data_IF_196828592517
#
_entry.id   IF_196828592517
#
_cell.length_a   1.000
_cell.length_b   1.000
_cell.length_c   1.000
_cell.angle_alpha   90.00
_cell.angle_beta   90.00
_cell.angle_gamma   90.00
#
_symmetry.space_group_name_H-M   'P 1'
#
loop_
_entity.id
_entity.type
_entity.pdbx_description
1 polymer ?
#
# COMPACT_ATOMS: atom_id res chain seq x y z
N UNK A 1 -7.65 -18.57 11.06
CA UNK A 1 -7.08 -16.77 10.85
C UNK A 1 -7.97 -16.22 9.96
N UNK A 2 -8.19 -15.47 10.57
CA UNK A 2 -9.66 -14.53 9.16
C UNK A 2 -8.87 -13.46 8.75
N UNK A 3 -9.55 -13.61 7.74
CA UNK A 3 -9.32 -12.31 6.73
C UNK A 3 -10.41 -11.31 6.47
N UNK A 4 -9.91 -10.09 6.94
CA UNK A 4 -11.17 -8.95 6.70
C UNK A 4 -10.84 -7.47 5.75
N UNK A 5 -11.59 -7.39 4.91
CA UNK A 5 -11.72 -6.25 3.68
C UNK A 5 -12.14 -4.82 4.28
N UNK A 6 -11.91 -4.14 4.54
CA UNK A 6 -12.22 -2.70 4.98
C UNK A 6 -12.08 -2.32 3.64
N UNK A 7 -13.20 -1.66 2.88
CA UNK A 7 -13.04 -1.25 1.31
C UNK A 7 -12.75 -0.04 1.46
N UNK A 8 -12.92 0.91 2.52
CA UNK A 8 -12.58 2.25 2.75
C UNK A 8 -12.35 2.32 4.53
N UNK A 9 -10.90 3.39 4.57
CA UNK A 9 -10.88 3.53 6.26
C UNK A 9 -11.33 3.97 6.68
N UNK A 10 -11.68 5.24 6.21
CA UNK A 10 -12.88 6.12 6.74
C UNK A 10 -13.96 5.73 7.58
N UNK A 11 -14.53 4.24 7.20
CA UNK A 11 -15.77 3.31 7.21
C UNK A 11 -15.39 2.53 8.25
N UNK A 12 -13.87 2.14 8.73
CA UNK A 12 -13.51 1.36 9.28
C UNK A 12 -13.45 1.61 10.91
N UNK A 13 -14.41 0.98 11.71
CA UNK A 13 -14.01 1.26 13.73
C UNK A 13 -12.45 1.08 13.83
N UNK A 14 -11.91 2.33 14.34
CA UNK A 14 -10.15 2.01 14.62
C UNK A 14 -10.31 0.92 15.65
N UNK A 15 -11.19 0.53 16.41
CA UNK A 15 -11.24 -0.72 17.42
C UNK A 15 -10.82 -2.36 16.53
N UNK A 16 -11.54 -1.95 14.69
CA UNK A 16 -11.71 -3.31 14.37
C UNK A 16 -10.44 -4.21 14.13
N UNK A 17 -9.14 -3.17 14.15
CA UNK A 17 -7.79 -3.74 13.43
C UNK A 17 -7.10 -3.77 14.81
N UNK A 18 -7.57 -3.32 16.18
CA UNK A 18 -6.77 -3.66 17.09
C UNK A 18 -6.53 -5.40 17.72
N UNK A 19 -4.88 -5.26 17.70
CA UNK A 19 -4.31 -6.31 17.82
C UNK A 19 -4.10 -7.22 16.18
N UNK A 20 -4.61 -7.00 15.36
CA UNK A 20 -4.96 -7.17 14.52
C UNK A 20 -3.71 -6.86 13.39
N UNK A 21 -3.61 -7.75 12.28
CA UNK A 21 -2.55 -7.33 11.32
C UNK A 21 -2.64 -6.30 10.19
N UNK A 22 -2.52 -5.38 10.42
CA UNK A 22 -3.08 -3.99 9.20
C UNK A 22 -2.32 -4.41 8.10
N UNK A 23 -2.94 -4.74 6.53
CA UNK A 23 -1.85 -4.46 5.50
C UNK A 23 -2.93 -2.81 4.99
N UNK A 24 -2.50 -1.61 4.45
CA UNK A 24 -3.03 -0.67 3.89
C UNK A 24 -2.53 -0.88 2.59
N UNK A 25 -3.49 -0.05 2.03
CA UNK A 25 -3.94 -0.28 0.29
C UNK A 25 -4.07 1.38 -0.13
N UNK A 26 -3.13 2.04 -1.25
CA UNK A 26 -3.60 2.90 -1.77
C UNK A 26 -2.85 2.51 -3.24
N UNK A 27 -3.37 1.72 -4.13
CA UNK A 27 -2.80 1.29 -5.35
C UNK A 27 -2.55 2.68 -6.31
N UNK A 28 -3.28 3.98 -6.18
CA UNK A 28 -2.81 4.97 -6.96
C UNK A 28 -2.61 6.03 -6.12
N UNK A 29 -1.66 6.25 -5.39
CA UNK A 29 -0.24 5.88 -5.67
C UNK A 29 0.55 5.50 -4.81
N UNK A 30 0.37 5.74 -3.62
CA UNK A 30 1.13 5.91 -2.60
C UNK A 30 1.41 4.86 -1.79
N UNK A 31 1.15 3.58 -1.54
CA UNK A 31 1.38 2.16 -1.07
C UNK A 31 2.67 1.52 -2.41
N UNK A 32 2.14 1.80 -3.55
CA UNK A 32 3.17 1.35 -4.64
C UNK A 32 4.26 2.50 -4.80
N UNK A 33 4.24 3.60 -4.68
CA UNK A 33 5.66 4.83 -4.31
C UNK A 33 6.34 4.35 -3.41
N UNK A 34 5.92 4.32 -1.99
CA UNK A 34 6.71 4.00 -0.96
C UNK A 34 6.98 2.38 -0.97
N UNK A 35 6.32 1.66 -1.50
CA UNK A 35 7.03 -0.19 -1.85
C UNK A 35 8.28 0.05 -2.82
N UNK A 36 8.01 0.91 -4.08
CA UNK A 36 9.06 1.25 -4.83
C UNK A 36 10.14 1.91 -4.36
N UNK A 37 10.00 3.49 -3.16
CA UNK A 37 11.17 3.85 -2.87
C UNK A 37 12.05 2.97 -1.80
N UNK A 38 11.20 1.58 -1.42
CA UNK A 38 11.99 1.19 -1.00
C UNK A 38 12.84 0.11 -1.63
N UNK A 39 12.11 -0.71 -2.56
CA UNK A 39 12.84 -1.35 -3.11
C UNK A 39 14.00 -1.03 -4.26
N UNK A 40 13.95 0.71 -4.18
CA UNK A 40 15.02 1.33 -5.23
C UNK A 40 15.98 1.73 -4.13
N UNK A 41 16.14 1.49 -2.72
CA UNK A 41 17.31 1.40 -1.80
C UNK A 41 17.20 2.58 -0.92
N UNK A 42 16.22 3.27 -0.74
CA UNK A 42 15.69 3.87 0.39
C UNK A 42 15.32 3.83 1.27
N UNK A 43 16.43 4.04 2.46
CA UNK A 43 16.75 3.24 3.78
C UNK A 43 15.24 3.13 4.80
N UNK A 44 14.93 4.60 4.69
CA UNK A 44 13.14 4.25 5.05
C UNK A 44 12.44 5.39 4.85
N UNK A 45 11.43 5.24 5.11
CA UNK A 45 10.16 5.96 4.27
C UNK A 45 9.12 6.73 5.49
N UNK A 46 9.26 7.90 6.22
CA UNK A 46 7.76 8.37 7.18
C UNK A 46 6.54 8.69 6.38
N UNK A 47 5.63 7.94 6.46
CA UNK A 47 3.92 8.92 6.28
C UNK A 47 3.74 9.77 7.66
N UNK A 48 3.55 10.82 6.65
CA UNK A 48 2.88 11.52 7.74
C UNK A 48 1.46 12.15 7.55
N UNK A 49 0.44 12.62 7.92
CA UNK A 49 -1.19 13.38 7.57
C UNK A 49 -0.46 14.77 7.08
N UNK A 50 0.35 15.75 7.86
CA UNK A 50 0.60 17.09 7.27
C UNK A 50 1.13 17.75 7.07
N UNK A 51 1.22 18.44 6.05
CA UNK A 51 2.91 19.26 5.02
C UNK A 51 3.14 19.70 5.83
N UNK A 52 3.31 20.53 7.34
CA UNK A 52 4.07 21.18 8.11
C UNK A 52 4.92 20.42 8.65
N UNK A 53 4.12 18.86 9.46
CA UNK A 53 4.58 18.01 9.79
C UNK A 53 5.72 17.20 8.94
N UNK A 54 5.69 17.10 7.72
CA UNK A 54 6.38 16.99 6.77
C UNK A 54 7.36 17.19 6.71
N UNK A 55 7.29 19.16 6.55
CA UNK A 55 8.51 19.59 6.76
C UNK A 55 9.26 19.77 7.86
N UNK A 56 8.73 19.74 8.85
CA UNK A 56 9.21 20.02 10.35
C UNK A 56 10.36 17.89 10.34
N UNK A 57 9.69 17.06 9.89
CA UNK A 57 10.70 15.95 10.35
C UNK A 57 11.52 15.79 9.27
N UNK A 58 11.40 16.30 7.68
CA UNK A 58 12.44 16.14 6.79
C UNK A 58 13.52 17.05 7.14
N UNK A 59 13.59 17.88 7.80
CA UNK A 59 14.95 18.58 8.44
C UNK A 59 15.40 18.07 9.28
N UNK A 60 14.34 17.36 10.45
CA UNK A 60 15.18 16.98 11.52
C UNK A 60 15.57 15.13 11.37
N UNK A 61 15.20 14.62 9.85
CA UNK A 61 16.24 13.92 9.70
C UNK A 61 17.33 13.60 8.19
N UNK A 62 17.07 14.83 8.14
CA UNK A 62 18.23 15.44 6.38
C UNK A 62 17.01 14.19 5.65
N UNK A 63 15.71 14.46 5.33
CA UNK A 63 15.16 13.66 4.73
C UNK A 63 14.86 14.46 3.07
N UNK A 64 14.44 13.37 2.19
CA UNK A 64 13.70 13.94 0.93
C UNK A 64 12.60 14.09 1.00
N UNK A 65 11.75 15.34 0.54
CA UNK A 65 10.34 15.58 0.90
C UNK A 65 9.27 15.08 0.05
N UNK A 66 8.67 13.97 0.02
CA UNK A 66 7.75 13.74 -0.94
C UNK A 66 6.51 13.45 -1.08
N UNK A 67 5.33 13.65 -1.51
CA UNK A 67 4.16 13.86 -1.77
C UNK A 67 3.14 15.08 -2.52
N UNK A 68 1.95 14.66 -2.42
CA UNK A 68 0.66 15.22 -3.17
C UNK A 68 -0.34 15.81 -2.70
N UNK A 69 -1.07 16.99 -3.20
CA UNK A 69 -2.39 17.26 -3.13
C UNK A 69 -2.96 17.36 -4.55
N UNK A 70 -4.17 16.47 -4.21
CA UNK A 70 -5.17 16.73 -5.54
C UNK A 70 -4.77 15.81 -6.88
N UNK A 71 -3.57 15.22 -6.52
CA UNK A 71 -2.87 13.96 -7.45
C UNK A 71 -1.10 15.24 -7.43
N UNK A 72 -1.13 16.61 -7.65
CA UNK A 72 -0.25 17.04 -7.94
C UNK A 72 0.82 17.03 -7.11
N UNK A 73 2.38 17.40 -7.40
CA UNK A 73 3.23 17.52 -5.97
C UNK A 73 3.32 18.76 -5.74
N UNK A 74 3.37 18.70 -4.27
CA UNK A 74 3.50 19.71 -3.12
C UNK A 74 4.82 20.98 -3.95
N UNK A 75 4.11 22.02 -3.54
CA UNK A 75 5.09 23.25 -3.33
C UNK A 75 6.35 23.19 -2.87
N UNK A 76 8.07 23.38 -3.60
CA UNK A 76 9.11 23.15 -2.37
C UNK A 76 9.29 21.64 -1.81
N UNK A 77 8.63 20.41 -2.43
CA UNK A 77 8.49 19.19 -2.53
C UNK A 77 9.82 18.85 -3.23
N UNK A 78 10.89 17.70 -3.04
CA UNK A 78 11.82 16.68 -3.64
C UNK A 78 11.11 16.12 -4.70
N UNK A 79 10.17 15.61 -4.66
CA UNK A 79 9.38 14.40 -4.83
C UNK A 79 7.99 14.70 -4.87
N UNK A 80 7.05 14.49 -6.41
CA UNK A 80 5.76 13.88 -6.12
C UNK A 80 5.14 12.62 -5.86
N UNK A 81 4.09 11.83 -5.81
CA UNK A 81 3.73 10.75 -5.59
C UNK A 81 4.00 9.69 -6.76
N UNK A 82 4.10 9.78 -8.17
CA UNK A 82 4.44 9.08 -8.84
C UNK A 82 5.35 7.80 -8.69
N UNK A 83 5.69 6.66 -8.91
CA UNK A 83 6.36 6.03 -8.43
C UNK A 83 7.79 5.77 -9.24
N UNK A 84 7.87 6.56 -10.44
CA UNK A 84 8.58 6.57 -11.34
C UNK A 84 9.65 8.14 -10.70
N UNK A 85 9.32 9.14 -9.99
CA UNK A 85 10.66 9.70 -9.20
C UNK A 85 10.82 9.10 -8.14
N UNK A 86 11.41 7.86 -7.93
CA UNK A 86 11.52 7.16 -7.38
C UNK A 86 12.83 6.16 -7.37
N UNK A 87 13.11 6.98 -8.19
CA UNK A 87 14.34 5.89 -9.02
C UNK A 87 15.89 6.01 -7.93
N UNK A 88 16.08 4.57 -8.15
CA UNK A 88 17.24 4.28 -7.35
C UNK A 88 18.64 5.31 -7.11
N UNK A 89 18.95 6.25 -8.61
CA UNK A 89 19.80 7.14 -8.28
C UNK A 89 19.42 8.43 -7.55
N UNK A 90 17.79 8.43 -7.37
CA UNK A 90 17.27 9.31 -6.58
C UNK A 90 17.47 9.36 -4.84
N UNK A 91 16.67 7.76 -4.64
CA UNK A 91 16.26 7.05 -3.47
C UNK A 91 17.38 6.75 -2.51
N UNK A 92 18.34 6.06 -3.24
CA UNK A 92 19.19 4.90 -2.62
C UNK A 92 20.30 5.67 -1.57
N UNK A 93 19.65 5.09 -0.29
CA UNK A 93 20.29 5.92 0.95
C UNK A 93 19.53 6.64 1.56
N UNK A 94 18.85 7.02 0.96
CA UNK A 94 17.77 8.38 1.85
C UNK A 94 16.87 8.16 2.54
N UNK A 95 16.49 8.77 3.73
CA UNK A 95 15.35 8.89 3.94
C UNK A 95 14.23 9.64 3.44
N UNK A 96 13.01 9.26 3.38
CA UNK A 96 12.05 9.91 2.76
C UNK A 96 10.90 10.30 4.14
N UNK A 97 10.05 11.82 3.66
CA UNK A 97 8.98 12.13 4.54
C UNK A 97 8.20 12.30 3.59
N UNK A 98 6.93 11.76 3.49
CA UNK A 98 5.72 11.68 2.50
C UNK A 98 4.60 12.54 3.12
N UNK A 99 3.99 12.89 2.44
CA UNK A 99 2.34 13.20 2.94
C UNK A 99 1.47 13.05 1.30
N UNK A 100 0.05 12.19 1.61
CA UNK A 100 -0.62 11.99 0.55
C UNK A 100 -1.88 12.46 1.10
N UNK A 101 -2.78 12.51 0.41
CA UNK A 101 -4.46 12.85 0.47
C UNK A 101 -5.20 11.75 1.50
N UNK A 102 -4.16 10.65 0.81
CA UNK A 102 -5.44 9.12 1.57
C UNK A 102 -4.42 7.97 2.24
N UNK A 103 -3.02 7.60 0.92
CA UNK A 103 -3.02 6.90 1.92
C UNK A 103 -2.30 6.57 3.36
N UNK A 104 -1.47 8.26 3.74
CA UNK A 104 -0.74 8.48 4.74
C UNK A 104 -1.77 8.70 5.85
N UNK A 105 -3.47 9.20 5.60
CA UNK A 105 -4.51 9.15 6.63
C UNK A 105 -4.43 7.27 7.03
N UNK A 106 -5.15 6.63 5.76
CA UNK A 106 -4.99 5.36 5.94
C UNK A 106 -4.01 4.36 6.97
N UNK A 107 -2.51 4.97 7.13
CA UNK A 107 -1.77 4.25 8.01
C UNK A 107 -2.29 4.86 8.74
N UNK A 108 -2.49 6.08 9.10
CA UNK A 108 -2.56 6.47 10.64
C UNK A 108 -3.65 5.70 11.53
N UNK A 109 -5.27 5.60 10.62
CA UNK A 109 -5.90 5.10 10.69
C UNK A 109 -5.35 3.55 11.43
N UNK A 110 -4.55 3.19 11.12
CA UNK A 110 -4.39 1.37 11.80
C UNK A 110 -3.59 1.80 12.63
N UNK A 111 -3.50 2.59 13.54
CA UNK A 111 -2.76 2.51 14.99
C UNK A 111 -2.95 2.06 16.41
N UNK A 112 -3.86 1.29 16.17
CA UNK A 112 -4.61 0.07 17.01
C UNK A 112 -4.29 -0.81 16.04
N UNK A 113 -3.55 -1.29 15.60
CA UNK A 113 -2.93 -2.97 14.95
C UNK A 113 -1.88 -3.11 15.92
N UNK A 114 -1.56 -4.39 15.63
CA UNK A 114 -0.32 -5.07 16.01
C UNK A 114 0.88 -5.06 15.78
N UNK A 115 0.59 -4.92 14.35
CA UNK A 115 1.72 -4.85 13.04
C UNK A 115 0.79 -4.00 11.70
N UNK A 116 1.69 -3.20 11.39
CA UNK A 116 1.08 -1.82 10.08
C UNK A 116 1.84 -2.84 8.97
N UNK A 117 1.83 -3.19 7.64
CA UNK A 117 2.21 -3.43 6.57
C UNK A 117 1.85 -2.65 5.29
N UNK A 118 2.29 -2.48 4.68
CA UNK A 118 1.84 -1.78 3.27
C UNK A 118 1.80 -2.69 1.94
N UNK A 119 0.95 -2.70 1.76
CA UNK A 119 0.71 -3.78 0.00
C UNK A 119 -0.01 -2.95 -1.01
N UNK A 120 0.23 -3.52 -2.43
CA UNK A 120 0.24 -3.26 -3.62
C UNK A 120 0.09 -3.89 -4.37
N UNK A 121 -0.38 -4.10 -5.59
CA UNK A 121 0.04 -4.89 -6.29
C UNK A 121 1.17 -5.32 -6.83
N UNK A 122 2.45 -4.55 -6.59
CA UNK A 122 3.75 -4.75 -6.82
C UNK A 122 4.44 -5.76 -6.16
N UNK A 123 3.43 -5.87 -4.78
CA UNK A 123 4.02 -6.82 -3.83
C UNK A 123 3.06 -7.65 -3.15
N UNK A 124 2.11 -8.06 -4.26
CA UNK A 124 0.79 -8.97 -3.75
C UNK A 124 1.53 -9.84 -3.10
N UNK A 125 1.79 -10.83 -3.57
CA UNK A 125 2.69 -11.91 -2.81
C UNK A 125 3.09 -12.29 -1.39
N UNK A 126 4.12 -11.40 -1.43
CA UNK A 126 5.52 -10.93 -0.71
C UNK A 126 4.71 -10.12 0.88
N UNK A 127 3.59 -9.59 0.67
CA UNK A 127 2.41 -9.14 1.79
C UNK A 127 1.84 -9.99 2.21
N UNK A 128 1.30 -10.94 1.23
CA UNK A 128 0.25 -11.98 1.66
C UNK A 128 1.07 -12.78 2.28
N UNK A 129 2.09 -13.11 2.56
CA UNK A 129 3.07 -14.61 2.78
C UNK A 129 3.24 -14.18 4.65
N UNK A 130 4.31 -12.39 4.17
CA UNK A 130 4.16 -11.76 5.63
C UNK A 130 3.04 -11.67 6.34
N UNK A 131 2.15 -11.00 6.17
CA UNK A 131 0.95 -10.90 6.93
C UNK A 131 0.78 -12.12 7.26
N UNK A 132 0.56 -13.47 6.74
CA UNK A 132 0.07 -14.92 7.20
C UNK A 132 0.76 -14.79 8.29
N UNK A 133 2.38 -15.04 8.12
CA UNK A 133 3.43 -15.47 9.16
C UNK A 133 3.24 -14.78 10.51
N UNK A 134 2.99 -13.27 10.34
CA UNK A 134 2.87 -12.78 11.60
C UNK A 134 1.20 -13.05 11.76
N UNK A 135 0.40 -12.86 11.05
CA UNK A 135 -1.08 -13.65 12.10
C UNK A 135 -0.79 -14.99 12.92
N UNK A 136 -0.33 -15.86 12.03
CA UNK A 136 0.17 -17.50 12.78
C UNK A 136 0.72 -16.54 13.54
N UNK A 137 2.11 -16.11 14.03
CA UNK A 137 3.16 -15.67 15.10
C UNK A 137 2.02 -15.44 16.07
N UNK A 138 0.71 -14.55 16.43
CA UNK A 138 0.55 -13.80 17.13
C UNK A 138 -0.92 -14.27 17.22
N UNK A 139 -1.27 -15.20 16.84
CA UNK A 139 -3.24 -15.49 16.43
C UNK A 139 -4.18 -14.57 16.41
N UNK A 140 -3.79 -13.63 15.11
CA UNK A 140 -4.04 -12.44 14.72
C UNK A 140 -4.99 -12.66 13.63
N UNK A 141 -5.93 -12.19 13.49
CA UNK A 141 -6.31 -12.00 12.02
C UNK A 141 -5.97 -10.87 11.62
N UNK A 142 -6.25 -10.61 10.11
CA UNK A 142 -5.28 -10.30 9.16
C UNK A 142 -6.45 -9.16 8.21
N UNK A 143 -6.23 -7.84 8.40
CA UNK A 143 -6.96 -6.42 7.85
C UNK A 143 -6.73 -5.96 6.76
N UNK A 144 -7.14 -6.03 5.40
CA UNK A 144 -7.16 -5.12 4.76
C UNK A 144 -7.42 -4.00 4.76
N UNK A 145 -6.62 -2.87 4.40
CA UNK A 145 -7.40 -1.61 4.35
C UNK A 145 -7.02 -0.62 3.67
N UNK A 146 -8.31 -0.61 2.57
CA UNK A 146 -8.18 0.36 1.44
C UNK A 146 -8.13 1.58 2.12
N UNK A 147 -7.55 2.77 0.82
CA UNK A 147 -7.32 4.18 1.34
C UNK A 147 -8.50 4.41 0.65
N UNK A 148 -9.08 4.36 -0.48
CA UNK A 148 -10.08 4.59 -1.34
C UNK A 148 -9.22 6.15 -1.94
N UNK A 149 -10.34 7.09 -2.33
CA UNK A 149 -9.95 8.65 -2.89
C UNK A 149 -10.83 9.20 -2.45
N UNK A 150 -10.64 10.72 -2.03
CA UNK A 150 -11.45 11.45 -1.68
C UNK A 150 -12.89 10.57 -1.00
N UNK A 151 -12.58 10.03 0.15
CA UNK A 151 -13.58 9.49 0.57
C UNK A 151 -14.88 8.04 0.41
N UNK A 152 -14.58 7.82 -1.24
CA UNK A 152 -15.29 6.76 -1.91
C UNK A 152 -14.24 5.63 -1.71
N UNK A 153 -15.04 4.56 -2.03
CA UNK A 153 -14.08 3.48 -2.71
C UNK A 153 -13.66 3.33 -3.62
N UNK A 154 -12.86 2.53 -4.20
CA UNK A 154 -12.17 2.41 -5.43
C UNK A 154 -11.57 1.14 -5.84
N UNK A 155 -11.99 0.81 -7.17
CA UNK A 155 -11.50 -0.39 -7.84
C UNK A 155 -10.48 -0.70 -7.60
N UNK A 156 -9.38 0.30 -7.46
CA UNK A 156 -7.93 -0.27 -7.69
C UNK A 156 -7.34 -0.36 -6.21
N UNK A 157 -8.03 -0.41 -5.23
CA UNK A 157 -7.14 -0.81 -4.31
C UNK A 157 -8.31 -1.98 -3.65
N UNK A 158 -9.30 -2.18 -4.07
CA UNK A 158 -10.47 -3.18 -3.81
C UNK A 158 -9.66 -4.31 -4.55
N UNK A 159 -9.26 -4.14 -6.31
CA UNK A 159 -8.58 -5.31 -6.49
C UNK A 159 -7.39 -5.73 -6.11
N UNK A 160 -6.69 -4.84 -5.96
CA UNK A 160 -5.32 -5.03 -4.52
C UNK A 160 -5.48 -6.07 -3.45
N UNK A 161 -6.45 -5.75 -2.82
CA UNK A 161 -6.62 -6.58 -1.78
C UNK A 161 -7.24 -7.78 -2.58
N UNK A 162 -8.45 -7.96 -2.85
CA UNK A 162 -8.58 -9.41 -3.93
C UNK A 162 -7.34 -9.83 -4.24
N UNK A 163 -6.29 -9.44 -4.79
CA UNK A 163 -5.00 -9.80 -5.46
C UNK A 163 -4.18 -10.10 -4.27
N UNK A 164 -4.17 -9.70 -2.98
CA UNK A 164 -3.21 -10.32 -2.12
C UNK A 164 -4.13 -11.75 -1.51
N UNK A 165 -5.13 -11.49 -1.39
CA UNK A 165 -6.23 -12.88 -0.83
C UNK A 165 -6.00 -13.63 -1.34
N UNK A 166 -5.96 -13.63 -3.10
CA UNK A 166 -5.61 -14.53 -4.21
C UNK A 166 -4.72 -15.02 -4.03
N UNK A 167 -3.16 -14.46 -3.41
CA UNK A 167 -2.33 -15.06 -3.37
C UNK A 167 -1.75 -15.81 -2.04
N UNK A 168 -2.34 -15.30 -0.56
CA UNK A 168 -2.49 -15.69 0.29
C UNK A 168 -2.77 -17.65 0.76
N UNK A 169 -4.36 -17.45 0.07
CA UNK A 169 -5.03 -18.79 -0.24
C UNK A 169 -4.13 -19.67 -1.18
N UNK A 170 -3.42 -19.11 -2.08
CA UNK A 170 -2.53 -20.27 -2.61
C UNK A 170 -2.00 -21.27 -1.94
N UNK A 171 -1.42 -20.58 -1.10
CA UNK A 171 -0.45 -20.95 0.54
C UNK A 171 -1.45 -22.03 1.66
N UNK A 172 -2.66 -21.04 1.61
CA UNK A 172 -3.28 -21.90 2.68
C UNK A 172 -4.98 -21.76 2.29
N UNK A 173 -5.51 -22.61 1.56
CA UNK A 173 -6.83 -22.84 1.28
C UNK A 173 -7.74 -22.60 2.64
N UNK A 174 -7.54 -22.81 3.31
CA UNK A 174 -8.84 -22.74 4.91
C UNK A 174 -8.85 -21.81 5.52
N UNK A 175 -7.74 -20.86 5.03
CA UNK A 175 -8.25 -19.61 5.97
C UNK A 175 -9.50 -19.32 5.83
N UNK A 176 -9.93 -18.29 6.41
CA UNK A 176 -11.69 -17.93 6.40
C UNK A 176 -11.20 -16.58 5.98
N UNK A 177 -12.90 -16.02 4.64
CA UNK A 177 -12.72 -14.63 4.86
C UNK A 177 -13.90 -13.62 5.13
N UNK A 178 -14.08 -12.70 5.70
CA UNK A 178 -15.44 -11.94 5.52
C UNK A 178 -15.94 -11.92 4.35
N UNK A 179 -17.14 -11.23 3.87
CA UNK A 179 -18.05 -11.05 2.86
C UNK A 179 -17.34 -9.85 2.08
N UNK A 180 -16.37 -9.14 2.40
CA UNK A 180 -16.15 -7.93 1.47
C UNK A 180 -14.23 -8.95 1.03
N UNK A 181 -14.05 -9.18 1.82
CA UNK A 181 -12.83 -9.86 0.94
C UNK A 181 -13.08 -11.24 0.12
N UNK A 182 -14.19 -11.71 0.20
CA UNK A 182 -15.00 -12.52 -0.55
C UNK A 182 -15.07 -12.25 -2.15
N UNK A 183 -15.94 -11.05 -2.16
CA UNK A 183 -16.29 -9.84 -2.92
C UNK A 183 -14.82 -9.45 -4.08
N UNK A 184 -14.12 -9.00 -3.45
CA UNK A 184 -12.79 -8.51 -3.54
C UNK A 184 -11.72 -9.12 -4.63
N UNK A 185 -11.74 -10.82 -3.91
CA UNK A 185 -10.95 -11.65 -4.46
C UNK A 185 -11.71 -12.15 -5.91
N UNK A 186 -12.83 -12.61 -6.02
CA UNK A 186 -13.69 -12.68 -6.92
C UNK A 186 -13.47 -11.82 -8.20
N UNK A 187 -13.36 -10.76 -7.70
CA UNK A 187 -13.17 -9.03 -8.67
C UNK A 187 -12.36 -9.20 -9.23
N UNK A 188 -10.52 -9.53 -8.53
CA UNK A 188 -9.49 -9.64 -8.87
C UNK A 188 -9.38 -11.04 -9.62
N UNK A 189 -9.93 -12.15 -9.23
CA UNK A 189 -9.89 -13.23 -10.26
C UNK A 189 -10.53 -13.09 -11.77
N UNK A 190 -11.53 -12.56 -11.73
CA UNK A 190 -12.45 -12.27 -13.23
C UNK A 190 -11.49 -11.56 -14.12
N UNK A 191 -10.62 -10.54 -13.52
CA UNK A 191 -9.77 -9.82 -14.03
C UNK A 191 -8.56 -10.87 -15.15
N UNK A 192 -7.83 -11.69 -13.91
CA UNK A 192 -6.78 -12.00 -14.28
C UNK A 192 -6.73 -13.50 -14.75
N UNK A 193 -8.52 -13.74 -15.50
CA UNK A 193 -8.77 -14.26 -16.33
C UNK A 193 -8.89 -13.94 -17.55
N UNK A 194 -8.55 -13.06 -18.01
CA UNK A 194 -9.12 -12.33 -19.23
C UNK A 194 -7.56 -12.88 -20.00
N UNK A 195 -7.93 -12.84 -21.63
CA UNK A 195 -6.72 -13.18 -22.40
C UNK A 195 -5.53 -12.02 -21.78
N UNK A 196 -5.40 -11.16 -21.34
CA UNK A 196 -4.53 -10.16 -21.30
C UNK A 196 -4.75 -9.54 -19.94
N UNK A 197 -4.45 -10.22 -18.89
CA UNK A 197 -4.70 -9.71 -17.14
C UNK A 197 -4.24 -8.32 -17.10
N UNK A 198 -2.67 -7.92 -17.78
CA UNK A 198 -2.54 -6.61 -17.36
C UNK A 198 -2.92 -5.59 -17.87
N UNK A 199 -3.17 -5.97 -19.46
CA UNK A 199 -4.35 -4.69 -20.24
C UNK A 199 -5.69 -4.63 -19.43
N UNK A 200 -6.09 -5.74 -19.07
CA UNK A 200 -7.72 -5.90 -18.13
C UNK A 200 -7.54 -4.76 -16.71
N UNK A 201 -6.41 -5.23 -15.80
CA UNK A 201 -6.25 -4.50 -14.98
C UNK A 201 -6.25 -2.61 -15.14
N UNK A 202 -5.12 -2.45 -16.21
CA UNK A 202 -4.78 -1.41 -16.40
C UNK A 202 -6.00 -0.52 -17.22
N UNK A 203 -6.74 -1.35 -17.78
CA UNK A 203 -8.13 -0.67 -17.84
C UNK A 203 -8.89 -0.53 -17.03
N UNK A 204 -9.08 -1.18 -16.27
CA UNK A 204 -9.98 -1.09 -15.12
C UNK A 204 -9.44 0.50 -14.05
N UNK A 205 -8.50 0.52 -13.76
CA UNK A 205 -7.48 1.42 -12.81
C UNK A 205 -7.54 2.76 -13.50
N UNK A 206 -7.57 2.64 -14.53
CA UNK A 206 -8.09 3.98 -15.83
C UNK A 206 -9.32 4.59 -15.52
N UNK A 207 -10.69 3.74 -15.24
CA UNK A 207 -11.86 3.93 -15.56
C UNK A 207 -12.38 4.71 -13.67
N UNK A 208 -11.59 4.18 -12.98
CA UNK A 208 -11.15 4.34 -11.49
C UNK A 208 -11.10 5.35 -11.15
N UNK A 209 -11.73 6.59 -10.51
CA UNK A 209 -11.58 8.29 -9.70
C UNK A 209 -10.11 8.35 -9.77
N UNK A 210 -9.47 7.63 -8.63
CA UNK A 210 -8.21 8.11 -8.83
C UNK A 210 -7.26 7.50 -9.99
N UNK A 211 -7.49 6.24 -10.90
CA UNK A 211 -6.98 6.65 -12.46
C UNK A 211 -7.42 7.65 -13.71
N UNK A 212 -8.60 8.02 -13.42
CA UNK A 212 -9.13 9.20 -14.06
C UNK A 212 -9.05 10.33 -13.77
N UNK A 213 -8.27 11.03 -12.87
CA UNK A 213 -7.72 11.90 -12.22
C UNK A 213 -5.79 12.21 -12.72
N UNK A 214 -5.59 10.92 -12.83
CA UNK A 214 -4.06 10.65 -13.38
C UNK A 214 -4.08 10.71 -14.41
N UNK A 215 -5.23 10.63 -15.26
CA UNK A 215 -5.25 10.68 -16.91
C UNK A 215 -5.23 11.93 -16.98
N UNK A 216 -6.38 12.65 -16.37
CA UNK A 216 -6.72 14.93 -16.80
C UNK A 216 -5.26 15.18 -15.88
N UNK A 217 -4.17 14.99 -15.08
CA UNK A 217 -3.32 15.12 -14.63
C UNK A 217 -2.01 14.84 -15.87
N UNK A 218 -1.83 14.09 -16.69
CA UNK A 218 -1.27 13.40 -17.78
C UNK A 218 -0.70 12.44 -17.12
N UNK A 219 -0.55 11.65 -15.93
CA UNK A 219 0.43 11.03 -15.25
C UNK A 219 -0.31 9.57 -15.31
N UNK A 220 -0.67 9.23 -16.81
CA UNK A 220 -1.55 8.15 -16.91
C UNK A 220 -0.31 6.83 -17.41
N UNK A 221 0.74 7.47 -17.56
CA UNK A 221 1.88 6.09 -17.22
C UNK A 221 2.43 5.57 -15.89
N UNK A 222 1.65 6.62 -14.90
CA UNK A 222 1.82 5.45 -13.49
C UNK A 222 1.06 3.94 -14.15
N UNK A 223 -0.10 4.13 -14.86
CA UNK A 223 -1.08 2.87 -14.53
C UNK A 223 -0.49 1.86 -14.49
N UNK A 224 0.11 1.81 -15.51
CA UNK A 224 1.39 0.13 -15.88
C UNK A 224 1.77 -0.04 -14.73
N UNK A 225 2.61 0.84 -14.38
CA UNK A 225 3.72 0.59 -12.89
C UNK A 225 2.73 0.24 -11.90
N UNK A 226 1.53 1.07 -11.71
CA UNK A 226 0.92 0.32 -10.24
C UNK A 226 -0.28 -0.87 -10.41
N UNK A 227 -0.26 -1.29 -11.29
CA UNK A 227 -1.08 -2.28 -12.20
C UNK A 227 -0.07 -4.08 -12.18
N UNK A 228 1.37 -3.30 -12.18
CA UNK A 228 2.06 -4.51 -12.23
C UNK A 228 2.43 -5.40 -11.27
N UNK A 229 1.78 -6.43 -11.31
CA UNK A 229 2.50 -8.00 -10.35
C UNK A 229 3.63 -8.25 -9.94
N UNK A 230 3.61 -8.33 -8.86
CA UNK A 230 4.70 -9.09 -7.82
C UNK A 230 6.57 -8.36 -8.10
N UNK A 231 6.59 -7.16 -8.52
CA UNK A 231 7.90 -6.49 -9.45
C UNK A 231 8.22 -6.46 -8.06
N UNK A 232 8.33 -6.64 -7.31
CA UNK A 232 9.22 -6.61 -5.78
C UNK A 232 8.79 -7.56 -4.83
N UNK A 233 9.76 -7.90 -4.06
CA UNK A 233 9.68 -8.62 -2.67
C UNK A 233 9.09 -7.52 -1.28
N UNK A 234 9.69 -6.44 -1.21
CA UNK A 234 9.66 -5.31 -0.16
C UNK A 234 8.62 -5.27 0.30
N UNK A 235 8.40 -5.61 1.47
CA UNK A 235 7.40 -5.40 2.37
C UNK A 235 7.87 -4.29 3.31
N UNK A 236 7.41 -3.13 3.18
CA UNK A 236 7.47 -2.19 4.60
C UNK A 236 6.48 -2.29 5.57
N UNK A 237 7.02 -2.30 6.51
CA UNK A 237 6.74 -2.38 7.99
C UNK A 237 6.52 -0.86 8.94
N UNK A 238 5.39 -0.77 9.40
CA UNK A 238 5.48 0.32 10.14
C UNK A 238 6.31 0.09 11.32
N UNK A 239 6.90 0.43 11.68
CA UNK A 239 7.73 0.87 13.24
C UNK A 239 6.93 2.03 13.95
N UNK A 240 5.76 1.69 15.09
CA UNK A 240 5.01 2.40 15.25
C UNK A 240 5.58 3.38 16.83
N UNK A 241 7.17 2.63 17.12
CA UNK A 241 7.88 3.70 18.18
C UNK A 241 8.85 5.03 17.40
N UNK A 242 9.09 5.04 16.11
CA UNK A 242 9.60 6.06 15.58
C UNK A 242 8.58 6.43 14.18
N UNK A 243 7.93 5.87 13.42
CA UNK A 243 6.87 6.23 13.10
C UNK A 243 7.75 5.86 11.34
N UNK A 244 8.31 5.18 11.21
CA UNK A 244 9.31 4.98 10.02
C UNK A 244 8.60 3.60 9.19
N UNK A 245 8.49 3.70 8.14
CA UNK A 245 8.59 2.52 7.14
C UNK A 245 9.85 2.30 6.76
N UNK A 246 9.95 0.69 6.83
CA UNK A 246 11.56 0.24 6.89
C UNK A 246 11.58 -1.02 5.98
N UNK A 247 12.26 -1.94 5.09
CA UNK A 247 11.90 -3.37 4.40
C UNK A 247 11.68 -4.21 5.36
N UNK A 248 10.96 -5.11 5.74
CA UNK A 248 10.62 -5.99 6.54
C UNK A 248 11.72 -7.50 6.36
N UNK A 249 12.58 -7.51 7.21
CA UNK A 249 13.80 -8.59 7.18
C UNK A 249 12.78 -9.68 7.38
N UNK A 250 13.00 -10.94 6.22
CA UNK A 250 12.80 -11.89 6.63
C UNK A 250 13.34 -12.47 7.85
N UNK A 251 12.51 -13.20 9.19
CA UNK A 251 13.07 -13.57 10.16
C UNK A 251 13.87 -14.58 9.48
N UNK A 252 15.48 -14.67 9.49
CA UNK A 252 16.28 -15.64 9.90
C UNK A 252 16.07 -17.09 10.27
N UNK A 253 15.49 -18.03 9.72
CA UNK A 253 15.38 -19.31 10.39
C UNK A 253 16.26 -19.72 10.97
N UNK A 254 16.39 -19.41 12.59
CA UNK A 254 17.52 -19.84 13.21
C UNK A 254 17.48 -21.52 13.34
N UNK A 255 18.51 -21.69 12.90
CA UNK A 255 19.26 -23.67 12.44
C UNK A 255 19.56 -24.04 13.96
#
# INVERSE_FOLDING_TARGET
>A
MRWHCHELFHRMPQAAVAGGIAVVIDVLRASTTMITALANGASRVRPVPDVAEARAAAVGAAALLGGERGGVRIDGFDLGNSPAEYGRDRVAGRAIVITTTNGTAALAACGAAREVLVGAMVNRAAVAAAARRLAAAWHADVHLVCAGTDGAVTAEDILAAGAILDAALREAPADDLDGAACAAREAFRRLVGEPDPQAALVAEFRRAPGGANLVALGMEADLPACAALDTTAVVPRLDRATGWLTEMVPATESR
#
